data_IF_103672901719
#
_entry.id   IF_103672901719
#
_cell.length_a   1.000
_cell.length_b   1.000
_cell.length_c   1.000
_cell.angle_alpha   90.00
_cell.angle_beta   90.00
_cell.angle_gamma   90.00
#
_symmetry.space_group_name_H-M   'P 1'
#
loop_
_entity.id
_entity.type
_entity.pdbx_description
1 polymer ?
#
# COMPACT_ATOMS: atom_id res chain seq x y z
N UNK A 1 -10.50 0.62 -3.84
CA UNK A 1 -11.35 1.67 -4.61
C UNK A 1 -11.10 2.78 -3.81
N UNK A 2 -9.37 3.66 -3.94
CA UNK A 2 -9.17 4.48 -3.17
C UNK A 2 -8.47 5.44 -3.49
N UNK A 3 -8.04 5.70 -5.53
CA UNK A 3 -7.31 6.95 -5.55
C UNK A 3 -8.89 7.41 -5.90
N UNK A 4 -9.38 8.57 -5.86
CA UNK A 4 -10.41 9.86 -6.68
C UNK A 4 -10.79 9.28 -8.25
N UNK A 5 -10.23 8.62 -8.88
CA UNK A 5 -9.93 8.25 -10.25
C UNK A 5 -10.53 6.39 -10.18
N UNK A 6 -11.45 6.54 -11.63
CA UNK A 6 -12.06 5.07 -11.33
C UNK A 6 -10.79 4.27 -12.72
N UNK A 7 -10.56 3.31 -11.87
CA UNK A 7 -9.22 2.26 -12.72
C UNK A 7 -9.91 1.83 -14.16
N UNK A 8 -10.87 1.83 -14.12
CA UNK A 8 -11.38 1.63 -15.39
C UNK A 8 -11.65 2.43 -16.47
N UNK A 9 -10.69 3.88 -16.38
CA UNK A 9 -10.92 4.79 -17.50
C UNK A 9 -9.87 5.02 -17.80
N UNK A 10 -9.52 5.21 -18.97
CA UNK A 10 -8.15 5.66 -20.07
C UNK A 10 -7.21 6.72 -19.48
N UNK A 11 -7.74 7.70 -18.44
CA UNK A 11 -7.07 8.82 -17.67
C UNK A 11 -6.25 7.97 -16.40
N UNK A 12 -6.85 7.37 -16.13
CA UNK A 12 -5.91 5.94 -14.97
C UNK A 12 -4.80 5.63 -15.51
N UNK A 13 -5.24 4.78 -16.50
CA UNK A 13 -4.86 3.94 -17.93
C UNK A 13 -3.09 5.10 -17.93
N UNK A 14 -3.31 6.07 -18.20
CA UNK A 14 -2.36 7.10 -18.74
C UNK A 14 -1.62 7.38 -17.84
N UNK A 15 -1.76 7.60 -16.46
CA UNK A 15 -1.59 8.21 -14.80
C UNK A 15 -0.35 6.67 -14.55
N UNK A 16 -1.11 5.31 -14.64
CA UNK A 16 -0.63 4.42 -14.49
C UNK A 16 0.88 4.43 -15.25
N UNK A 17 0.58 4.23 -16.59
CA UNK A 17 1.92 4.53 -17.83
C UNK A 17 2.52 5.27 -16.81
N UNK A 18 2.19 6.37 -16.63
CA UNK A 18 3.68 7.02 -16.11
C UNK A 18 4.28 7.26 -14.58
N UNK A 19 3.39 6.44 -14.21
CA UNK A 19 3.76 6.23 -12.28
C UNK A 19 3.45 6.91 -11.68
N UNK A 20 2.43 7.59 -11.37
CA UNK A 20 1.37 8.20 -11.22
C UNK A 20 0.39 8.50 -9.91
N UNK A 21 0.31 6.71 -9.96
CA UNK A 21 -0.95 6.01 -9.68
C UNK A 21 -0.69 5.70 -8.16
N UNK A 22 -0.42 6.96 -7.24
CA UNK A 22 -0.75 6.78 -5.63
C UNK A 22 -2.27 6.97 -5.16
N UNK A 23 -2.32 5.80 -4.01
CA UNK A 23 -2.92 5.52 -2.99
C UNK A 23 -3.21 7.02 -2.54
N UNK A 24 -4.42 7.96 -2.23
CA UNK A 24 -4.60 9.06 -1.86
C UNK A 24 -5.53 9.40 -0.41
N UNK A 25 -5.07 9.44 0.35
CA UNK A 25 -6.16 9.74 1.50
C UNK A 25 -7.13 8.98 2.29
N UNK A 26 -7.84 7.78 1.40
CA UNK A 26 -8.52 7.33 1.86
C UNK A 26 -7.85 5.77 2.31
N UNK A 27 -7.02 5.29 1.42
CA UNK A 27 -6.13 3.64 1.14
C UNK A 27 -6.29 2.83 2.56
N UNK A 28 -6.43 2.07 2.91
CA UNK A 28 -5.89 1.23 4.17
C UNK A 28 -4.71 1.02 4.63
N UNK A 29 -3.94 1.15 5.37
CA UNK A 29 -2.52 0.92 5.89
C UNK A 29 -2.06 0.25 4.63
N UNK A 30 -0.99 0.86 4.47
CA UNK A 30 -0.33 0.01 3.64
C UNK A 30 1.04 -0.53 3.92
N UNK A 31 1.21 -1.70 3.92
CA UNK A 31 2.62 -1.91 3.94
C UNK A 31 3.79 -2.01 3.07
N UNK A 32 4.91 -1.22 2.84
CA UNK A 32 5.71 -0.91 1.93
C UNK A 32 7.07 -1.97 2.51
N UNK A 33 7.29 -2.35 3.84
CA UNK A 33 8.15 -3.65 4.66
C UNK A 33 8.08 -3.14 5.81
N UNK A 34 8.45 -4.70 6.02
CA UNK A 34 8.81 -5.28 7.38
C UNK A 34 9.72 -5.62 7.99
N UNK A 35 10.76 -5.07 8.88
CA UNK A 35 12.27 -5.81 9.29
C UNK A 35 11.63 -6.21 10.34
N UNK A 36 12.42 -7.18 11.54
CA UNK A 36 13.15 -7.69 12.45
C UNK A 36 14.07 -7.45 13.08
N UNK A 37 13.87 -6.22 13.62
CA UNK A 37 15.68 -5.67 14.38
C UNK A 37 15.72 -6.77 15.21
N UNK A 38 15.34 -6.88 16.16
CA UNK A 38 15.45 -7.77 17.63
C UNK A 38 14.53 -8.32 17.58
N UNK A 39 15.24 -10.06 18.23
CA UNK A 39 14.07 -11.04 18.62
C UNK A 39 14.74 -11.67 20.31
N UNK A 40 14.13 -11.16 20.96
CA UNK A 40 14.55 -11.66 22.31
C UNK A 40 13.12 -12.36 23.48
N UNK A 41 12.70 -13.70 23.13
CA UNK A 41 11.13 -13.61 23.25
C UNK A 41 11.17 -13.77 25.25
N UNK A 42 10.66 -12.91 25.50
CA UNK A 42 8.85 -12.83 24.93
C UNK A 42 9.03 -11.13 24.08
N UNK A 43 10.37 -10.63 24.17
CA UNK A 43 10.29 -9.32 23.66
C UNK A 43 11.08 -9.24 21.87
N UNK A 44 10.52 -8.27 21.03
CA UNK A 44 10.71 -8.46 19.64
C UNK A 44 10.61 -7.04 19.65
N UNK A 45 11.23 -6.36 18.00
CA UNK A 45 11.40 -4.85 17.94
C UNK A 45 11.08 -4.97 16.39
N UNK A 46 10.30 -4.46 15.74
CA UNK A 46 9.95 -4.60 14.44
C UNK A 46 10.43 -2.96 13.84
N UNK A 47 10.89 -3.09 12.71
CA UNK A 47 10.58 -1.71 11.78
C UNK A 47 9.42 -2.17 10.65
N UNK A 48 8.68 -1.18 10.45
CA UNK A 48 7.87 -1.20 9.81
C UNK A 48 7.46 0.06 8.83
N UNK A 49 7.61 0.13 7.80
CA UNK A 49 7.61 0.82 6.47
C UNK A 49 6.50 0.70 6.20
N UNK A 50 5.48 1.71 6.18
CA UNK A 50 3.87 1.98 5.95
C UNK A 50 3.57 3.41 5.35
N UNK A 51 2.97 3.77 4.81
CA UNK A 51 1.58 4.67 4.21
C UNK A 51 0.45 4.75 4.61
N UNK A 52 -0.31 5.39 5.08
CA UNK A 52 -1.91 5.90 5.92
C UNK A 52 -1.37 5.23 6.86
N UNK A 53 -0.53 5.59 8.08
CA UNK A 53 -0.29 4.58 8.97
C UNK A 53 -1.20 5.26 10.16
N UNK A 54 -2.06 4.42 10.87
CA UNK A 54 -2.81 4.82 12.39
C UNK A 54 -2.38 4.09 13.43
N UNK A 55 -2.13 4.45 14.61
CA UNK A 55 -1.48 3.66 15.92
C UNK A 55 -2.50 2.23 15.97
N UNK A 56 -4.07 2.23 15.69
CA UNK A 56 -4.62 1.18 15.39
C UNK A 56 -4.52 -0.06 14.95
N UNK A 57 -4.33 0.49 13.48
CA UNK A 57 -3.43 -0.52 12.50
C UNK A 57 -2.15 -1.46 12.98
N UNK A 58 -1.02 -0.37 13.62
CA UNK A 58 0.01 -0.92 13.85
C UNK A 58 0.00 -2.24 14.96
N UNK A 59 -1.24 -1.35 16.04
CA UNK A 59 -1.12 -2.08 16.73
C UNK A 59 -2.21 -4.05 16.72
N UNK A 60 -2.66 -3.69 15.99
CA UNK A 60 -3.36 -4.65 15.10
C UNK A 60 -2.41 -5.68 14.25
N UNK A 61 -1.75 -4.95 13.68
CA UNK A 61 -0.32 -5.76 13.01
C UNK A 61 0.32 -6.71 13.96
N UNK A 62 0.70 -6.26 14.83
CA UNK A 62 1.12 -6.85 16.51
C UNK A 62 0.63 -8.02 16.66
N UNK A 63 -0.78 -7.77 16.82
CA UNK A 63 -2.41 -8.53 17.30
C UNK A 63 -1.96 -9.55 16.17
N UNK A 64 -1.92 -9.91 15.02
CA UNK A 64 -1.81 -10.48 14.21
C UNK A 64 -1.08 -11.73 13.65
N UNK A 65 0.00 -10.76 14.07
CA UNK A 65 1.72 -11.88 13.91
C UNK A 65 1.38 -12.59 15.07
N UNK A 66 0.82 -12.32 16.84
CA UNK A 66 0.81 -13.21 17.69
C UNK A 66 -0.04 -14.14 17.37
N UNK A 67 -1.15 -13.80 16.63
CA UNK A 67 -1.81 -15.03 16.68
C UNK A 67 -1.34 -15.64 15.36
N UNK A 68 -1.15 -15.73 14.22
CA UNK A 68 -0.42 -16.39 13.15
C UNK A 68 0.98 -17.44 14.07
N UNK A 69 1.74 -16.96 15.08
CA UNK A 69 2.29 -17.61 15.66
C UNK A 69 1.53 -18.65 17.13
N UNK A 70 0.88 -18.15 16.93
CA UNK A 70 -0.07 -19.09 18.15
C UNK A 70 0.20 -18.69 19.83
N UNK A 71 0.00 -17.19 19.27
CA UNK A 71 0.51 -16.72 20.88
C UNK A 71 0.05 -15.54 21.04
N UNK A 72 -0.27 -14.46 22.26
CA UNK A 72 -0.55 -13.20 22.11
C UNK A 72 1.03 -12.15 22.37
N UNK A 73 1.01 -11.28 21.66
CA UNK A 73 1.17 -10.46 21.27
C UNK A 73 0.54 -9.11 21.71
N UNK A 74 1.67 -7.90 22.11
CA UNK A 74 0.85 -6.85 22.47
C UNK A 74 2.40 -6.00 22.70
N UNK A 75 1.17 -4.79 21.62
CA UNK A 75 2.28 -3.74 21.58
C UNK A 75 2.37 -3.08 22.48
N UNK A 76 3.80 -2.51 23.55
CA UNK A 76 4.05 -1.95 23.99
C UNK A 76 4.23 -0.57 23.62
N UNK A 77 5.32 0.12 22.40
CA UNK A 77 5.75 1.24 22.63
C UNK A 77 5.79 0.72 20.66
N UNK A 78 4.94 2.36 20.11
CA UNK A 78 5.17 2.50 18.94
C UNK A 78 6.02 4.01 18.61
N UNK A 79 7.02 4.18 18.43
CA UNK A 79 7.82 5.39 17.90
C UNK A 79 8.24 5.65 16.10
N UNK A 80 7.70 6.44 15.71
CA UNK A 80 8.02 7.14 14.70
C UNK A 80 9.22 7.67 14.61
N UNK A 81 10.08 6.64 13.36
CA UNK A 81 11.88 7.37 13.50
C UNK A 81 12.12 8.05 11.99
N UNK A 82 11.04 7.88 10.62
CA UNK A 82 10.93 8.64 9.71
C UNK A 82 9.70 9.13 9.09
N UNK A 83 9.40 10.23 8.91
CA UNK A 83 8.17 10.89 8.54
C UNK A 83 8.74 11.13 6.80
N UNK A 84 9.05 10.48 5.93
CA UNK A 84 9.39 10.81 4.54
C UNK A 84 10.59 11.11 4.62
N UNK A 85 11.37 12.47 4.22
CA UNK A 85 12.27 12.35 4.54
C UNK A 85 13.06 13.36 5.17
N UNK A 86 12.16 13.64 6.40
CA UNK A 86 12.52 13.97 8.06
C UNK A 86 12.71 12.49 8.58
N UNK A 87 13.97 12.10 9.20
CA UNK A 87 14.36 11.78 10.24
C UNK A 87 14.20 12.12 11.62
N UNK A 88 15.01 11.78 12.73
CA UNK A 88 14.79 11.34 13.99
C UNK A 88 15.45 12.87 14.27
N UNK A 89 16.37 12.42 14.19
CA UNK A 89 17.49 13.59 13.83
C UNK A 89 17.26 15.15 13.19
N UNK A 90 16.02 15.53 12.35
CA UNK A 90 15.49 16.38 12.35
C UNK A 90 14.41 17.05 13.21
N UNK A 91 14.19 16.44 14.23
CA UNK A 91 13.00 16.53 14.94
C UNK A 91 13.49 16.89 15.91
N UNK A 92 12.82 18.09 16.13
CA UNK A 92 13.09 19.45 17.97
C UNK A 92 12.47 18.74 19.07
N UNK A 93 13.23 18.39 20.03
CA UNK A 93 12.71 18.09 21.46
C UNK A 93 11.59 18.95 22.08
N UNK A 94 10.76 18.78 22.67
CA UNK A 94 9.27 19.71 23.37
C UNK A 94 10.18 21.09 24.09
N UNK A 95 11.56 20.68 24.71
CA UNK A 95 11.89 21.71 25.40
C UNK A 95 12.60 22.55 24.68
N UNK A 96 13.01 22.40 23.20
CA UNK A 96 13.85 23.35 22.11
C UNK A 96 12.50 24.25 21.11
N UNK A 97 11.20 23.97 21.73
CA UNK A 97 10.66 24.88 20.80
C UNK A 97 10.49 26.10 20.41
N UNK A 98 11.31 26.88 20.61
CA UNK A 98 11.62 28.36 20.19
C UNK A 98 11.84 28.59 18.63
N UNK A 99 11.35 29.91 19.06
CA UNK A 99 11.56 30.24 17.11
C UNK A 99 12.73 30.58 16.80
N UNK A 100 13.84 30.17 17.39
CA UNK A 100 14.64 30.64 16.58
C UNK A 100 15.69 29.00 16.32
N UNK A 101 15.39 28.00 17.39
CA UNK A 101 15.33 26.88 17.28
C UNK A 101 14.44 26.33 15.72
N UNK A 102 13.38 26.78 15.56
CA UNK A 102 12.35 26.36 14.46
C UNK A 102 13.32 26.73 13.50
N UNK A 103 13.42 28.20 13.04
CA UNK A 103 14.24 28.61 12.07
C UNK A 103 15.25 28.10 11.62
N UNK A 104 16.37 27.63 12.24
CA UNK A 104 17.65 26.89 12.19
C UNK A 104 17.28 25.49 11.79
N UNK A 105 16.22 24.72 12.34
CA UNK A 105 15.88 23.49 11.77
C UNK A 105 15.48 23.60 10.10
N UNK A 106 14.48 24.56 9.93
CA UNK A 106 14.09 25.06 8.44
C UNK A 106 15.33 25.33 7.60
N UNK A 107 15.98 25.99 7.89
CA UNK A 107 17.12 26.20 7.41
C UNK A 107 18.27 25.55 6.94
N UNK A 108 18.65 24.54 7.87
CA UNK A 108 19.31 23.32 7.93
C UNK A 108 18.44 22.07 6.91
N UNK A 109 17.10 21.96 6.78
CA UNK A 109 16.20 21.08 6.00
C UNK A 109 16.08 21.81 4.53
N UNK A 110 15.95 22.92 4.26
CA UNK A 110 15.65 23.55 3.26
C UNK A 110 16.63 22.63 1.71
N UNK A 111 17.45 23.10 2.43
CA UNK A 111 18.26 22.47 0.70
C UNK A 111 18.39 20.86 0.56
N UNK A 112 17.76 20.16 1.31
CA UNK A 112 17.46 18.78 1.50
C UNK A 112 16.33 18.25 0.89
N UNK A 113 15.66 19.37 1.46
CA UNK A 113 13.84 19.48 0.84
C UNK A 113 13.77 19.42 -0.79
N UNK A 114 14.55 20.99 -0.80
CA UNK A 114 14.78 21.05 -2.57
C UNK A 114 15.31 19.99 -3.38
N UNK A 115 16.35 19.45 -3.27
CA UNK A 115 16.97 18.35 -3.56
C UNK A 115 16.08 17.36 -3.89
N UNK A 116 15.30 16.69 -2.76
CA UNK A 116 14.44 16.05 -3.14
C UNK A 116 13.15 16.09 -3.69
N UNK A 117 12.72 17.48 -3.38
CA UNK A 117 11.50 18.09 -4.53
C UNK A 117 11.88 17.47 -5.79
N UNK A 118 13.39 18.14 -6.18
CA UNK A 118 13.72 18.29 -7.89
C UNK A 118 13.57 16.69 -8.20
N UNK A 119 14.39 16.07 -7.44
CA UNK A 119 14.51 14.29 -7.92
C UNK A 119 12.66 13.80 -8.21
N UNK A 120 12.24 14.29 -7.62
CA UNK A 120 10.25 13.75 -7.08
C UNK A 120 9.59 14.31 -8.38
N UNK A 121 10.22 15.84 -8.65
CA UNK A 121 9.31 16.20 -9.33
C UNK A 121 9.89 16.64 -10.82
N UNK A 122 11.31 15.85 -11.19
CA UNK A 122 12.18 15.79 -12.25
C UNK A 122 11.41 14.87 -13.14
N UNK A 123 11.12 14.95 -14.56
CA UNK A 123 11.00 13.94 -15.40
C UNK A 123 11.20 12.67 -15.06
N UNK A 124 10.52 11.67 -14.82
CA UNK A 124 10.61 10.35 -14.56
C UNK A 124 11.42 9.81 -15.31
N UNK A 125 12.35 8.70 -15.06
CA UNK A 125 13.09 7.86 -16.04
C UNK A 125 12.46 7.93 -17.72
N UNK A 126 12.65 8.84 -18.17
CA UNK A 126 11.78 8.40 -19.71
C UNK A 126 11.80 7.16 -20.50
N UNK A 127 10.59 6.66 -20.99
CA UNK A 127 10.72 6.29 -21.99
C UNK A 127 11.79 4.58 -22.16
N UNK A 128 11.69 3.81 -21.46
CA UNK A 128 11.53 2.36 -21.83
C UNK A 128 10.66 2.29 -22.83
N UNK A 129 10.67 2.70 -24.36
CA UNK A 129 10.11 2.18 -25.53
C UNK A 129 9.88 1.03 -25.83
N UNK A 130 8.81 0.81 -25.15
CA UNK A 130 7.95 -0.62 -25.31
C UNK A 130 8.46 -1.18 -26.68
N UNK A 131 9.27 -2.42 -26.45
CA UNK A 131 9.20 -3.08 -28.18
C UNK A 131 7.55 -3.34 -28.52
N UNK A 132 7.82 -2.57 -30.27
CA UNK A 132 6.66 -2.21 -30.16
C UNK A 132 5.81 -3.57 -30.40
N UNK A 133 4.33 -3.92 -31.08
CA UNK A 133 3.44 -4.56 -30.40
C UNK A 133 3.86 -5.92 -31.70
N UNK A 134 4.42 -7.02 -30.80
CA UNK A 134 5.63 -8.25 -31.47
C UNK A 134 4.10 -9.18 -30.99
N UNK A 135 2.85 -9.12 -30.08
CA UNK A 135 2.24 -10.42 -29.58
C UNK A 135 0.92 -10.68 -30.13
N UNK A 136 1.23 -11.48 -31.42
CA UNK A 136 0.24 -11.78 -31.89
C UNK A 136 -1.02 -12.81 -30.79
N UNK A 137 -1.93 -12.66 -30.96
CA UNK A 137 -3.23 -13.06 -29.63
C UNK A 137 -3.57 -14.29 -30.61
N UNK A 138 -3.03 -15.09 -30.20
CA UNK A 138 -3.18 -16.63 -30.91
C UNK A 138 -4.75 -16.68 -30.55
N UNK A 139 -5.63 -16.65 -31.37
CA UNK A 139 -7.22 -17.34 -30.84
C UNK A 139 -7.84 -18.37 -31.16
N UNK A 140 -6.66 -19.48 -30.60
CA UNK A 140 -7.51 -20.62 -30.68
C UNK A 140 -8.61 -21.21 -30.04
N UNK A 141 -9.62 -21.11 -30.13
CA UNK A 141 -10.78 -21.41 -29.72
C UNK A 141 -11.22 -22.67 -29.96
N UNK A 142 -11.29 -23.64 -29.11
CA UNK A 142 -11.51 -25.18 -29.53
C UNK A 142 -12.99 -25.23 -30.15
N UNK A 143 -12.99 -25.41 -31.63
CA UNK A 143 -14.83 -25.95 -32.39
C UNK A 143 -14.66 -27.24 -32.25
N UNK A 144 -15.70 -27.81 -31.70
CA UNK A 144 -16.33 -28.64 -32.04
C UNK A 144 -15.83 -30.23 -31.55
N UNK A 145 -16.43 -31.03 -30.42
CA UNK A 145 -16.70 -32.67 -30.39
C UNK A 145 -17.57 -32.72 -29.43
N UNK A 146 -18.44 -33.17 -30.14
CA UNK A 146 -19.64 -34.02 -29.12
C UNK A 146 -19.82 -34.93 -28.29
N UNK A 147 -20.68 -35.30 -27.21
CA UNK A 147 -21.18 -36.07 -26.30
C UNK A 147 -21.44 -35.48 -24.67
N UNK A 148 -22.79 -35.35 -24.85
CA UNK A 148 -23.82 -36.85 -24.69
C UNK A 148 -24.01 -36.82 -23.68
N UNK A 149 -25.31 -36.51 -22.97
CA UNK A 149 -25.69 -36.44 -21.26
C UNK A 149 -27.38 -35.85 -21.62
N UNK A 150 -28.20 -37.52 -22.16
CA UNK A 150 -29.60 -38.00 -21.99
C UNK A 150 -29.88 -37.77 -20.36
N UNK A 151 -30.69 -37.05 -19.97
CA UNK A 151 -31.88 -37.65 -18.83
C UNK A 151 -32.64 -36.82 -18.30
N UNK A 152 -34.04 -36.73 -18.44
CA UNK A 152 -35.19 -36.48 -18.31
C UNK A 152 -35.51 -36.39 -17.05
N UNK A 153 -36.01 -34.96 -16.29
CA UNK A 153 -37.69 -34.91 -16.19
C UNK A 153 -37.16 -34.50 -14.40
N UNK A 154 -38.47 -34.50 -13.36
CA UNK A 154 -39.86 -33.23 -14.27
C UNK A 154 -40.00 -32.63 -13.57
N UNK A 155 -41.00 -31.88 -13.42
CA UNK A 155 -42.01 -30.62 -13.01
C UNK A 155 -42.44 -30.59 -12.32
N UNK A 156 -43.01 -29.42 -11.02
CA UNK A 156 -44.26 -29.07 -10.03
C UNK A 156 -43.41 -29.04 -8.60
N UNK A 157 -44.01 -28.08 -8.12
CA UNK A 157 -44.81 -26.71 -8.01
C UNK A 157 -45.18 -26.59 -6.40
N UNK A 158 -45.73 -25.06 -6.62
CA UNK A 158 -46.60 -24.66 -5.48
C UNK A 158 -45.37 -24.20 -4.46
N UNK A 159 -45.82 -22.84 -3.54
CA UNK A 159 -46.10 -22.51 -2.37
C UNK A 159 -45.87 -23.01 -1.48
N UNK A 160 -45.35 -21.81 -0.48
CA UNK A 160 -45.90 -21.08 0.39
C UNK A 160 -44.97 -20.41 1.15
N UNK A 161 -45.04 -18.89 1.38
CA UNK A 161 -45.73 -18.32 2.36
C UNK A 161 -44.67 -18.74 4.08
N UNK A 162 -44.89 -17.32 4.42
CA UNK A 162 -44.95 -17.07 5.98
C UNK A 162 -43.88 -16.81 6.55
N UNK A 163 -44.14 -15.77 7.25
CA UNK A 163 -42.94 -14.94 8.46
C UNK A 163 -41.45 -14.79 8.31
#
# INVERSE_FOLDING_TARGET
MHSNLDLQTQEAYEMAVKGLIRPMNKSPMLIAGIRCLHFAPPEFLLEVQCLHETQKHLRRLVHEIGLELKTTAVCTQVRRTRDGFFTLDDALLRTRWDLHSIQDAIRAAAPRVGAELEKSLGPGPGTQQLPGPGWQWDSDGPSSASKGWTAAGQRAGADEGCS
#
